data_IF_187068843770
#
_entry.id   IF_187068843770
#
_cell.length_a   1.000
_cell.length_b   1.000
_cell.length_c   1.000
_cell.angle_alpha   90.00
_cell.angle_beta   90.00
_cell.angle_gamma   90.00
#
_symmetry.space_group_name_H-M   'P 1'
#
loop_
_entity.id
_entity.type
_entity.pdbx_description
1 polymer ?
#
# COMPACT_ATOMS: atom_id res chain seq x y z
N UNK A 1 -13.71 -9.14 13.11
CA UNK A 1 -12.72 -8.96 12.54
C UNK A 1 -12.06 -8.31 14.10
N UNK A 2 -10.95 -8.49 15.15
CA UNK A 2 -11.13 -7.79 16.12
C UNK A 2 -10.11 -6.49 15.94
N UNK A 3 -10.63 -5.02 16.96
CA UNK A 3 -9.62 -4.13 16.93
C UNK A 3 -9.06 -3.94 17.14
N UNK A 4 -8.01 -2.91 16.81
CA UNK A 4 -6.50 -2.80 17.03
C UNK A 4 -6.42 -2.52 18.49
N UNK A 5 -5.20 -3.08 19.51
CA UNK A 5 -4.89 -2.79 20.78
C UNK A 5 -5.16 -1.66 21.43
N UNK A 6 -4.84 -0.60 20.63
CA UNK A 6 -5.10 0.73 20.79
C UNK A 6 -6.63 1.68 20.64
N UNK A 7 -7.71 0.48 20.33
CA UNK A 7 -9.03 0.71 20.46
C UNK A 7 -9.56 0.33 21.76
N UNK A 8 -9.35 0.78 22.93
CA UNK A 8 -9.90 0.23 24.33
C UNK A 8 -11.88 0.36 24.29
N UNK A 9 -12.41 1.85 23.45
CA UNK A 9 -13.71 1.89 23.78
C UNK A 9 -14.14 2.41 22.83
N UNK A 10 -14.66 1.21 21.95
CA UNK A 10 -15.65 1.48 20.79
C UNK A 10 -16.70 0.84 21.43
N UNK A 11 -17.45 1.51 21.12
CA UNK A 11 -19.34 1.08 21.30
C UNK A 11 -20.02 1.33 20.12
N UNK A 12 -19.07 1.40 19.11
CA UNK A 12 -19.56 1.50 17.50
C UNK A 12 -20.05 -0.18 17.33
N UNK A 13 -20.97 -0.18 15.51
CA UNK A 13 -21.05 -1.08 15.09
C UNK A 13 -19.71 -1.61 14.81
N UNK A 14 -19.39 -3.05 15.29
CA UNK A 14 -18.04 -3.88 14.52
C UNK A 14 -18.11 -3.70 13.19
N UNK A 15 -19.03 -3.74 11.99
CA UNK A 15 -19.33 -3.64 10.89
C UNK A 15 -18.47 -2.76 10.37
N UNK A 16 -18.74 -1.12 10.73
CA UNK A 16 -17.78 -0.46 10.46
C UNK A 16 -16.46 -0.61 10.70
N UNK A 17 -15.75 -1.66 11.17
CA UNK A 17 -14.60 -1.64 11.05
C UNK A 17 -14.05 -2.73 9.81
N UNK A 18 -14.97 -2.94 8.77
CA UNK A 18 -14.60 -3.46 7.83
C UNK A 18 -14.54 -2.80 6.60
N UNK A 19 -14.35 -3.11 5.33
CA UNK A 19 -14.59 -2.25 4.01
C UNK A 19 -15.78 -2.82 2.97
N UNK A 20 -16.01 -2.11 2.53
CA UNK A 20 -17.44 -2.38 1.39
C UNK A 20 -16.98 -3.34 0.41
N UNK A 21 -16.02 -4.00 0.01
CA UNK A 21 -15.31 -4.65 -0.45
C UNK A 21 -14.70 -6.12 0.17
N UNK A 22 -14.67 -6.06 1.31
CA UNK A 22 -14.29 -7.22 1.92
C UNK A 22 -14.65 -8.49 1.27
N UNK A 23 -13.83 -9.50 1.55
CA UNK A 23 -14.65 -11.20 1.10
C UNK A 23 -15.21 -11.68 2.22
N UNK A 24 -16.00 -12.74 1.82
CA UNK A 24 -16.95 -13.28 3.13
C UNK A 24 -15.51 -13.84 3.80
N UNK A 25 -14.64 -14.54 3.62
CA UNK A 25 -13.42 -15.11 4.51
C UNK A 25 -11.96 -14.43 4.42
N UNK A 26 -12.69 -13.83 6.41
CA UNK A 26 -11.44 -12.97 6.73
C UNK A 26 -10.52 -13.96 7.73
N UNK A 27 -9.12 -13.76 6.95
CA UNK A 27 -8.04 -14.29 7.85
C UNK A 27 -7.24 -13.49 8.25
N UNK A 28 -7.22 -12.02 8.03
CA UNK A 28 -6.03 -11.49 8.90
C UNK A 28 -6.64 -10.62 10.12
N UNK A 29 -5.79 -10.26 10.81
CA UNK A 29 -6.08 -9.99 12.19
C UNK A 29 -6.06 -8.40 12.26
N UNK A 30 -5.88 -7.27 11.06
CA UNK A 30 -6.51 -6.20 10.73
C UNK A 30 -6.97 -5.72 9.59
N UNK A 31 -7.87 -5.18 9.45
CA UNK A 31 -8.92 -4.50 8.49
C UNK A 31 -8.11 -3.33 7.68
N UNK A 32 -7.99 -3.29 6.06
CA UNK A 32 -7.30 -2.67 5.15
C UNK A 32 -8.08 -0.76 5.59
N UNK A 33 -7.79 -0.22 6.81
CA UNK A 33 -8.49 0.90 7.20
C UNK A 33 -8.75 1.88 6.52
N UNK A 34 -7.60 2.13 5.63
CA UNK A 34 -7.73 3.10 4.12
C UNK A 34 -8.93 3.01 3.45
N UNK A 35 -9.17 1.81 3.19
CA UNK A 35 -10.45 1.09 2.62
C UNK A 35 -11.96 1.64 3.70
N UNK A 36 -11.64 1.65 4.54
CA UNK A 36 -12.78 2.41 5.55
C UNK A 36 -13.47 3.83 4.54
N UNK A 37 -12.36 4.39 4.37
CA UNK A 37 -13.46 6.00 3.47
C UNK A 37 -13.93 5.78 2.03
N UNK A 38 -13.79 4.18 1.68
CA UNK A 38 -14.80 3.99 0.35
C UNK A 38 -16.05 3.81 0.51
N UNK A 39 -16.97 3.99 0.34
CA UNK A 39 -18.46 3.66 0.21
C UNK A 39 -19.10 3.17 -1.02
N UNK A 40 -19.71 2.64 -1.06
CA UNK A 40 -19.91 1.95 -2.88
C UNK A 40 -20.27 3.46 -3.75
N UNK A 41 -20.78 4.59 -3.23
CA UNK A 41 -21.79 5.58 -4.13
C UNK A 41 -20.03 6.29 -4.47
N UNK A 42 -18.89 6.40 -3.48
CA UNK A 42 -17.65 6.32 -4.08
C UNK A 42 -16.75 6.25 -4.87
N UNK A 43 -17.50 5.03 -4.83
CA UNK A 43 -16.01 3.84 -5.65
C UNK A 43 -17.21 4.49 -6.57
N UNK A 44 -18.77 3.98 -6.80
CA UNK A 44 -18.93 4.29 -8.68
C UNK A 44 -19.12 5.64 -9.25
N UNK A 45 -18.43 6.48 -8.32
CA UNK A 45 -18.29 7.83 -8.65
C UNK A 45 -17.07 8.35 -9.46
N UNK A 46 -16.09 7.42 -8.59
CA UNK A 46 -14.67 7.60 -9.26
C UNK A 46 -14.60 6.77 -10.77
N UNK A 47 -14.94 5.13 -10.34
CA UNK A 47 -15.43 4.92 -12.17
C UNK A 47 -15.67 5.43 -12.71
N UNK A 48 -17.04 6.24 -12.97
CA UNK A 48 -17.63 7.11 -13.83
C UNK A 48 -16.96 8.19 -14.01
N UNK A 49 -15.83 8.57 -13.34
CA UNK A 49 -14.64 9.35 -14.09
C UNK A 49 -13.13 8.65 -14.68
N UNK A 50 -13.63 7.67 -15.07
CA UNK A 50 -12.79 6.45 -15.61
C UNK A 50 -11.58 5.48 -15.49
N UNK A 51 -11.50 6.06 -13.67
CA UNK A 51 -10.25 5.13 -12.75
C UNK A 51 -10.95 3.13 -12.63
N UNK A 52 -10.39 2.42 -12.21
CA UNK A 52 -10.97 1.13 -12.30
C UNK A 52 -10.55 0.75 -10.72
N UNK A 53 -11.26 -0.18 -10.36
CA UNK A 53 -10.73 -0.63 -9.21
C UNK A 53 -9.98 -2.23 -9.38
N UNK A 54 -8.94 -2.83 -8.46
CA UNK A 54 -8.92 -4.17 -8.49
C UNK A 54 -8.08 -4.20 -6.94
N UNK A 55 -8.71 -5.57 -6.99
CA UNK A 55 -8.21 -6.53 -5.43
C UNK A 55 -7.30 -7.11 -5.33
N UNK A 56 -6.55 -6.80 -4.10
CA UNK A 56 -5.53 -7.81 -3.42
C UNK A 56 -5.84 -7.93 -2.45
N UNK A 57 -4.76 -9.25 -1.90
CA UNK A 57 -4.97 -10.43 -1.08
C UNK A 57 -3.64 -9.57 0.17
N UNK A 58 -3.74 -9.57 1.31
CA UNK A 58 -3.26 -9.54 2.12
C UNK A 58 -3.54 -10.05 3.48
N UNK A 59 -2.93 -11.50 4.10
CA UNK A 59 -3.10 -11.74 5.48
C UNK A 59 -2.22 -11.24 6.52
N UNK A 60 -2.77 -10.15 6.95
CA UNK A 60 -2.35 -9.61 7.73
C UNK A 60 -1.95 -10.10 9.18
N UNK A 61 -0.98 -10.25 9.76
CA UNK A 61 -0.62 -10.32 11.23
C UNK A 61 -0.32 -9.30 12.13
N UNK A 62 -0.81 -9.96 13.16
CA UNK A 62 -0.90 -8.92 14.66
C UNK A 62 0.21 -8.02 14.94
N UNK A 63 1.28 -8.57 14.33
CA UNK A 63 2.66 -7.69 14.51
C UNK A 63 2.69 -6.99 13.31
N UNK A 64 1.56 -6.23 12.59
CA UNK A 64 1.63 -5.16 12.08
C UNK A 64 1.46 -3.78 12.87
N UNK A 65 0.88 -4.20 13.92
CA UNK A 65 0.55 -3.30 15.25
C UNK A 65 2.60 -2.53 15.82
N UNK A 66 3.29 -3.76 15.87
CA UNK A 66 4.24 -3.68 16.60
C UNK A 66 5.31 -2.35 16.70
N UNK A 67 5.62 -1.61 17.38
CA UNK A 67 6.69 -0.54 17.17
C UNK A 67 7.90 -0.91 16.55
N UNK A 68 8.85 -0.36 16.11
CA UNK A 68 10.04 -0.12 15.60
C UNK A 68 11.19 0.16 17.11
N UNK A 69 11.59 -0.98 17.47
CA UNK A 69 11.95 -0.51 19.03
C UNK A 69 13.48 -0.53 19.01
N UNK A 70 14.19 -1.18 17.59
CA UNK A 70 15.51 -0.87 17.41
C UNK A 70 15.99 0.60 17.24
N UNK A 71 17.00 1.10 17.64
CA UNK A 71 17.61 2.37 17.14
C UNK A 71 17.78 2.68 16.40
N UNK A 72 18.41 1.83 15.21
CA UNK A 72 18.90 1.67 13.62
C UNK A 72 17.75 0.88 12.88
N UNK A 73 16.40 1.78 12.52
CA UNK A 73 15.38 1.06 11.92
C UNK A 73 15.46 -0.17 10.95
N UNK A 74 17.20 0.11 10.34
CA UNK A 74 17.38 -0.71 9.07
C UNK A 74 18.00 -2.53 9.67
N UNK A 75 18.04 -2.68 11.57
CA UNK A 75 17.62 -3.93 11.76
C UNK A 75 17.01 -4.58 12.32
N UNK A 76 15.39 -3.74 11.94
CA UNK A 76 14.05 -4.47 12.16
C UNK A 76 13.80 -5.31 10.77
N UNK A 77 13.62 -6.82 12.45
CA UNK A 77 12.97 -8.03 10.95
C UNK A 77 11.52 -7.69 10.90
N UNK A 78 11.26 -7.53 9.70
CA UNK A 78 9.86 -7.51 9.45
C UNK A 78 9.24 -8.88 9.43
N UNK A 79 7.98 -8.90 10.13
CA UNK A 79 7.35 -10.14 10.09
C UNK A 79 7.00 -10.76 8.25
N UNK A 80 6.15 -12.15 8.76
CA UNK A 80 6.28 -12.57 7.14
C UNK A 80 4.22 -12.75 7.25
N UNK A 81 3.99 -12.47 5.93
CA UNK A 81 2.97 -12.29 5.74
C UNK A 81 2.46 -13.12 4.73
N UNK A 82 1.21 -13.64 4.18
CA UNK A 82 0.75 -14.25 3.11
C UNK A 82 -0.06 -13.28 2.23
N UNK A 83 0.03 -13.37 0.83
CA UNK A 83 -0.75 -12.25 0.18
C UNK A 83 -0.60 -12.81 -1.39
N UNK A 84 -1.67 -12.68 -1.90
CA UNK A 84 -1.94 -13.52 -3.49
C UNK A 84 -2.00 -11.68 -4.93
N UNK A 85 -2.12 -11.58 -5.71
CA UNK A 85 -1.78 -10.91 -6.73
C UNK A 85 -2.21 -11.46 -7.46
N UNK A 86 -3.43 -11.60 -8.53
CA UNK A 86 -4.36 -12.31 -9.45
C UNK A 86 -3.42 -11.95 -10.84
N UNK A 87 -3.95 -12.78 -11.90
CA UNK A 87 -3.94 -12.64 -12.94
C UNK A 87 -4.25 -10.74 -13.53
N UNK A 88 -5.65 -10.93 -12.79
CA UNK A 88 -6.83 -9.70 -13.31
C UNK A 88 -5.75 -8.61 -12.55
N UNK A 89 -5.32 -8.70 -11.43
CA UNK A 89 -4.81 -7.27 -11.28
C UNK A 89 -2.96 -7.13 -11.76
N UNK A 90 -2.73 -8.16 -12.32
CA UNK A 90 -1.51 -7.75 -12.93
C UNK A 90 -1.55 -7.41 -14.38
N UNK A 91 -3.16 -7.94 -15.56
CA UNK A 91 -2.93 -7.14 -16.15
C UNK A 91 -4.06 -5.97 -16.09
N UNK A 92 -4.07 -5.28 -15.36
CA UNK A 92 -4.78 -3.84 -15.19
C UNK A 92 -3.44 -2.76 -14.36
N UNK A 93 -2.76 -3.63 -13.97
CA UNK A 93 -1.09 -3.02 -13.84
C UNK A 93 -0.73 -2.32 -15.10
N UNK A 94 -0.60 -3.28 -15.91
CA UNK A 94 -0.06 -3.53 -17.05
C UNK A 94 -0.58 -2.34 -18.18
N UNK A 95 -1.87 -2.52 -18.08
CA UNK A 95 -2.39 -1.84 -18.76
C UNK A 95 -2.42 -0.12 -18.34
N UNK A 96 -2.57 0.02 -17.07
CA UNK A 96 -2.78 1.44 -16.50
C UNK A 96 -1.00 2.14 -17.19
N UNK A 97 0.00 1.02 -16.55
CA UNK A 97 1.04 1.84 -16.98
C UNK A 97 1.47 2.10 -18.58
N UNK A 98 1.05 0.95 -19.61
CA UNK A 98 0.64 0.92 -21.21
C UNK A 98 0.18 2.72 -21.24
N UNK A 99 -1.16 2.82 -20.73
CA UNK A 99 -2.07 4.03 -21.00
C UNK A 99 -1.78 5.07 -20.65
N UNK A 100 -0.64 5.03 -20.11
CA UNK A 100 0.12 6.53 -19.25
C UNK A 100 -0.39 6.81 -17.99
N UNK A 101 -1.23 5.94 -17.15
CA UNK A 101 -2.13 6.15 -15.80
C UNK A 101 -1.51 5.52 -14.81
N UNK A 102 -1.58 6.20 -13.64
CA UNK A 102 -1.14 5.86 -12.38
C UNK A 102 -1.73 4.34 -11.68
N UNK A 103 -0.92 3.49 -10.78
CA UNK A 103 -1.77 2.67 -10.23
C UNK A 103 -1.01 3.23 -8.61
N UNK A 104 -2.68 3.63 -8.05
CA UNK A 104 -2.87 4.20 -7.14
C UNK A 104 -3.52 3.24 -5.98
N UNK A 105 -2.38 3.01 -5.05
CA UNK A 105 -3.14 2.03 -4.21
C UNK A 105 -3.86 2.19 -2.68
N UNK A 106 -4.33 1.59 -2.00
CA UNK A 106 -5.50 1.86 -1.35
C UNK A 106 -5.21 1.25 -0.29
N UNK A 107 -4.36 1.89 1.02
CA UNK A 107 -3.37 1.28 2.11
C UNK A 107 -2.27 0.20 2.09
N UNK A 108 -1.87 0.47 3.15
CA UNK A 108 -0.19 0.11 2.76
C UNK A 108 -0.18 -1.15 2.33
N UNK A 109 -1.05 -2.08 3.06
CA UNK A 109 -1.15 -3.52 2.39
C UNK A 109 -1.56 -3.84 0.85
N UNK A 110 -2.38 -3.00 0.65
CA UNK A 110 -2.13 -2.84 -1.07
C UNK A 110 -0.49 -3.13 -1.94
N UNK A 111 0.20 -1.78 -0.92
CA UNK A 111 1.30 -1.29 -1.14
C UNK A 111 2.17 -2.58 -1.03
N UNK A 112 2.38 -3.05 0.03
CA UNK A 112 3.07 -4.70 0.33
C UNK A 112 2.54 -5.52 -0.61
N UNK A 113 1.55 -5.90 -1.29
CA UNK A 113 1.09 -6.99 -2.15
C UNK A 113 1.68 -6.63 -2.84
N UNK A 114 1.60 -5.01 -3.89
CA UNK A 114 1.82 -5.02 -5.11
C UNK A 114 3.35 -5.29 -5.18
N UNK A 115 3.83 -4.46 -4.45
CA UNK A 115 5.30 -4.29 -4.52
C UNK A 115 6.38 -5.86 -4.27
N UNK A 116 6.07 -6.41 -3.41
CA UNK A 116 6.30 -7.67 -3.17
C UNK A 116 6.23 -8.68 -4.41
N UNK A 117 5.00 -8.47 -5.48
CA UNK A 117 4.75 -8.74 -6.59
C UNK A 117 5.98 -8.34 -7.98
N UNK A 118 6.16 -7.42 -7.39
CA UNK A 118 7.53 -6.65 -8.47
C UNK A 118 9.30 -7.91 -8.58
N UNK A 119 9.15 -8.40 -9.39
CA UNK A 119 10.43 -9.34 -10.09
C UNK A 119 11.24 -8.60 -11.00
N UNK A 120 12.34 -8.33 -10.13
CA UNK A 120 13.01 -7.94 -11.06
C UNK A 120 13.91 -8.68 -12.13
N UNK A 121 13.88 -9.71 -12.25
CA UNK A 121 14.59 -11.07 -13.23
C UNK A 121 13.90 -11.22 -14.32
N UNK A 122 12.21 -10.88 -14.05
CA UNK A 122 11.34 -11.21 -14.85
C UNK A 122 11.21 -10.33 -16.40
N UNK A 123 10.82 -11.48 -17.58
CA UNK A 123 10.75 -10.45 -18.43
C UNK A 123 9.81 -9.67 -18.58
N UNK A 124 10.00 -8.37 -19.23
CA UNK A 124 8.78 -7.13 -19.24
C UNK A 124 7.75 -7.84 -20.82
N UNK A 125 6.94 -7.86 -20.14
CA UNK A 125 5.73 -8.73 -20.92
C UNK A 125 5.11 -7.64 -22.02
N UNK A 126 5.30 -6.30 -21.79
CA UNK A 126 5.12 -5.59 -23.06
C UNK A 126 6.44 -4.02 -23.09
N UNK A 127 6.71 -4.27 -23.77
CA UNK A 127 7.84 -2.30 -23.92
C UNK A 127 7.62 -1.80 -23.83
N UNK A 128 6.32 -0.73 -23.79
CA UNK A 128 5.68 0.21 -23.22
C UNK A 128 5.52 0.23 -22.32
N UNK A 129 5.25 -0.74 -21.12
CA UNK A 129 5.47 -0.61 -19.78
C UNK A 129 6.66 -0.87 -19.14
N UNK A 130 8.29 -0.75 -19.81
CA UNK A 130 9.27 -0.87 -19.38
C UNK A 130 10.08 0.22 -19.60
N UNK A 131 9.76 1.26 -20.31
CA UNK A 131 9.62 2.33 -20.75
C UNK A 131 9.41 3.65 -19.44
N UNK A 132 8.42 3.43 -18.83
CA UNK A 132 7.91 3.67 -17.47
C UNK A 132 8.20 3.60 -16.17
N UNK A 133 9.05 2.27 -16.09
CA UNK A 133 9.91 1.77 -15.08
C UNK A 133 11.30 2.07 -15.00
N UNK A 134 11.65 2.67 -16.33
CA UNK A 134 12.96 3.15 -16.17
C UNK A 134 13.12 4.95 -15.98
N UNK A 135 11.46 5.74 -16.44
CA UNK A 135 11.57 7.07 -16.43
C UNK A 135 12.09 7.43 -14.80
N UNK A 136 13.01 7.88 -14.37
CA UNK A 136 12.95 8.52 -13.03
C UNK A 136 14.08 7.69 -12.19
N UNK A 137 14.97 7.19 -13.03
CA UNK A 137 16.23 6.15 -12.56
C UNK A 137 17.52 6.90 -13.10
N UNK A 138 18.50 7.60 -12.22
CA UNK A 138 19.63 8.08 -12.54
C UNK A 138 20.47 6.73 -12.05
N UNK A 139 20.42 5.64 -11.93
CA UNK A 139 21.59 4.91 -11.80
C UNK A 139 22.03 3.89 -13.25
N UNK A 140 21.37 4.61 -14.33
CA UNK A 140 22.24 3.95 -15.72
C UNK A 140 22.48 2.72 -15.92
N UNK A 141 21.49 1.85 -15.12
CA UNK A 141 21.99 0.41 -15.16
C UNK A 141 20.77 -0.14 -16.38
N UNK A 142 21.48 -0.87 -17.48
CA UNK A 142 20.91 -1.26 -18.65
C UNK A 142 19.82 -2.47 -18.02
N UNK A 143 18.46 -1.78 -17.21
CA UNK A 143 17.57 -2.52 -16.90
C UNK A 143 16.75 -2.88 -18.06
N UNK A 144 16.64 -2.32 -19.30
CA UNK A 144 15.72 -1.97 -20.31
C UNK A 144 15.30 -3.62 -20.42
N UNK A 145 14.36 -3.90 -20.26
CA UNK A 145 13.36 -5.56 -20.85
C UNK A 145 13.66 -6.44 -19.24
N UNK A 146 13.69 -5.86 -18.63
CA UNK A 146 13.66 -6.79 -16.89
C UNK A 146 12.91 -6.00 -16.01
N UNK A 147 12.38 -6.77 -15.17
CA UNK A 147 11.73 -6.32 -14.12
C UNK A 147 10.12 -5.80 -14.33
N UNK A 148 9.57 -6.57 -13.78
CA UNK A 148 7.75 -6.73 -14.22
C UNK A 148 7.14 -7.18 -12.63
N UNK A 149 5.88 -7.02 -12.71
CA UNK A 149 4.92 -7.50 -11.45
C UNK A 149 4.24 -9.02 -12.21
N UNK A 150 3.87 -9.22 -11.63
CA UNK A 150 3.75 -10.98 -12.10
C UNK A 150 2.78 -11.58 -11.13
N UNK A 151 2.52 -12.66 -11.31
CA UNK A 151 1.38 -13.33 -10.44
C UNK A 151 2.02 -13.89 -9.53
N UNK A 152 0.85 -13.83 -8.46
CA UNK A 152 1.65 -14.54 -6.68
C UNK A 152 0.31 -14.81 -6.23
N UNK A 153 0.47 -16.44 -6.38
CA UNK A 153 -0.56 -17.25 -5.27
C UNK A 153 0.04 -17.67 -4.20
N UNK A 154 -0.56 -17.51 -2.92
CA UNK A 154 -0.43 -17.86 -1.64
C UNK A 154 1.14 -17.44 -1.80
N UNK A 155 1.75 -16.48 -1.84
CA UNK A 155 3.14 -15.93 -1.61
C UNK A 155 3.18 -15.90 -0.02
N UNK A 156 4.57 -15.62 0.56
CA UNK A 156 4.90 -14.78 1.30
C UNK A 156 5.96 -13.83 1.31
N UNK A 157 5.88 -12.65 1.55
CA UNK A 157 6.31 -11.00 1.87
C UNK A 157 7.05 -11.31 3.80
N UNK A 158 8.55 -10.29 3.38
CA UNK A 158 8.94 -9.62 4.56
C UNK A 158 9.73 -8.45 3.77
N UNK A 159 8.62 -7.99 2.73
CA UNK A 159 8.94 -6.61 2.39
C UNK A 159 8.79 -5.56 3.14
N UNK A 160 9.80 -4.66 3.45
CA UNK A 160 10.24 -3.57 4.60
C UNK A 160 10.65 -2.39 3.37
N UNK A 161 10.00 -1.55 3.20
CA UNK A 161 9.68 -0.30 2.54
C UNK A 161 10.22 0.85 3.86
N UNK A 162 11.42 1.33 3.51
CA UNK A 162 12.02 2.40 4.33
C UNK A 162 12.72 3.55 3.36
N UNK A 163 12.66 4.80 3.57
CA UNK A 163 13.17 6.02 2.92
C UNK A 163 14.66 5.07 1.93
N UNK A 164 14.72 5.38 1.37
CA UNK A 164 15.90 5.14 -0.41
C UNK A 164 15.46 3.80 -0.64
N UNK A 165 14.26 3.31 -0.32
CA UNK A 165 13.56 2.10 -0.96
C UNK A 165 12.64 2.62 -2.40
N UNK A 166 13.26 1.73 -3.61
CA UNK A 166 12.28 2.20 -5.01
C UNK A 166 10.58 1.52 -4.95
N UNK A 167 9.92 2.14 -5.26
CA UNK A 167 8.82 1.47 -5.43
C UNK A 167 8.64 1.45 -7.47
N UNK A 168 8.62 0.40 -7.35
CA UNK A 168 8.20 -0.24 -8.41
C UNK A 168 7.12 -0.25 -9.56
N UNK A 169 6.06 -0.33 -8.82
CA UNK A 169 4.76 -0.87 -9.43
C UNK A 169 3.68 0.55 -8.76
N UNK A 170 3.48 1.05 -7.52
CA UNK A 170 2.47 1.69 -7.33
C UNK A 170 3.32 3.25 -7.52
N UNK A 171 2.57 3.87 -8.11
CA UNK A 171 3.20 5.63 -8.13
C UNK A 171 2.09 6.45 -7.24
N UNK A 172 1.17 5.93 -6.36
CA UNK A 172 0.25 6.84 -5.33
C UNK A 172 0.06 6.22 -4.46
N UNK A 173 -0.44 6.73 -3.23
CA UNK A 173 -1.10 5.95 -1.99
C UNK A 173 -2.02 6.94 -1.23
N UNK A 174 -3.32 6.30 -1.09
CA UNK A 174 -4.44 6.47 -0.13
C UNK A 174 -3.86 6.05 1.09
N UNK A 175 -3.49 6.75 2.43
CA UNK A 175 -3.18 5.74 3.53
C UNK A 175 -4.14 6.61 4.76
N UNK A 176 -4.16 5.92 5.85
CA UNK A 176 -4.42 6.72 7.18
C UNK A 176 -3.43 7.48 7.93
N UNK A 177 -3.28 8.37 8.57
CA UNK A 177 -2.11 8.49 9.74
C UNK A 177 -1.79 7.81 10.49
N UNK A 178 -0.01 7.33 10.31
CA UNK A 178 0.36 6.00 11.16
C UNK A 178 0.73 6.56 12.75
N UNK A 179 1.24 5.25 13.47
CA UNK A 179 1.27 5.93 14.56
C UNK A 179 3.36 6.44 14.43
N UNK A 180 3.72 7.18 15.29
CA UNK A 180 5.32 7.62 14.89
C UNK A 180 6.34 5.86 15.03
N UNK A 181 7.40 5.94 14.81
CA UNK A 181 8.12 4.60 15.22
C UNK A 181 7.83 3.06 14.57
N UNK A 182 6.43 3.44 13.78
CA UNK A 182 5.99 1.82 13.04
C UNK A 182 7.11 1.76 11.43
N UNK A 183 6.61 0.53 11.18
CA UNK A 183 6.92 0.33 9.65
C UNK A 183 6.26 0.83 9.08
N UNK A 184 5.00 1.21 8.81
CA UNK A 184 3.86 2.09 7.87
C UNK A 184 4.32 3.64 7.69
N UNK A 185 5.14 3.92 8.74
CA UNK A 185 5.87 5.16 9.06
C UNK A 185 6.87 5.57 8.14
N UNK A 186 7.87 4.57 7.98
CA UNK A 186 8.76 4.10 7.03
C UNK A 186 8.52 4.24 5.50
N UNK A 187 7.27 3.33 5.32
CA UNK A 187 6.56 2.73 3.87
C UNK A 187 6.08 4.11 3.27
N UNK A 188 5.78 4.89 4.30
CA UNK A 188 5.18 6.23 3.31
C UNK A 188 6.41 7.43 3.60
N UNK A 189 6.82 7.50 4.60
CA UNK A 189 7.97 8.03 4.17
C UNK A 189 9.23 7.94 3.05
N UNK A 190 9.01 6.60 1.99
CA UNK A 190 9.74 5.97 1.46
C UNK A 190 9.09 6.32 -0.34
N UNK A 191 7.85 6.60 -0.10
CA UNK A 191 7.25 7.25 -1.04
C UNK A 191 7.08 8.80 -1.39
N UNK A 192 7.15 9.42 -0.28
CA UNK A 192 7.65 10.69 -0.65
C UNK A 192 8.77 10.95 0.84
N UNK A 193 9.57 12.21 0.71
CA UNK A 193 10.58 12.22 1.58
C UNK A 193 10.16 12.29 3.02
N UNK A 194 10.75 11.99 4.04
CA UNK A 194 10.47 11.78 5.63
C UNK A 194 10.12 13.43 5.79
N UNK A 195 10.94 14.64 5.31
CA UNK A 195 10.53 15.81 5.46
C UNK A 195 9.35 16.17 4.70
N UNK A 196 8.46 15.65 4.16
CA UNK A 196 6.94 15.99 3.28
C UNK A 196 6.21 15.01 4.14
N UNK A 197 6.17 14.27 4.39
CA UNK A 197 5.54 13.87 5.66
C UNK A 197 5.74 14.46 6.86
N UNK A 198 6.56 14.72 7.37
CA UNK A 198 6.69 15.09 8.82
C UNK A 198 5.43 16.77 8.44
N UNK A 199 5.99 17.40 7.33
CA UNK A 199 5.36 18.82 7.40
C UNK A 199 3.93 18.03 6.93
N UNK A 200 3.27 17.35 6.35
CA UNK A 200 2.37 16.92 6.38
C UNK A 200 1.49 16.04 7.50
N UNK A 201 2.37 16.07 8.23
CA UNK A 201 1.56 15.61 9.57
C UNK A 201 1.42 16.62 10.81
N UNK A 202 2.74 17.59 10.45
CA UNK A 202 2.53 18.99 11.02
C UNK A 202 1.65 20.28 10.59
N UNK A 203 1.06 19.87 9.82
CA UNK A 203 -0.06 20.20 9.14
C UNK A 203 -1.62 19.36 9.76
N UNK A 204 -1.72 18.49 9.37
CA UNK A 204 -2.67 17.69 9.94
C UNK A 204 -2.97 17.62 11.23
N UNK A 205 -2.17 17.60 12.29
CA UNK A 205 -1.90 18.44 13.43
C UNK A 205 -2.83 19.25 14.10
N UNK A 206 -2.11 20.31 13.50
CA UNK A 206 -2.72 21.86 13.08
C UNK A 206 -3.98 22.29 12.87
N UNK A 207 -4.52 21.41 11.79
CA UNK A 207 -5.95 21.34 11.32
C UNK A 207 -6.75 20.41 11.89
N UNK A 208 -6.44 20.13 13.07
CA UNK A 208 -6.98 18.71 13.80
C UNK A 208 -7.97 17.64 13.09
N UNK A 209 -6.63 16.93 12.71
CA UNK A 209 -7.36 15.61 11.11
C UNK A 209 -7.28 14.62 12.56
N UNK A 210 -8.31 13.40 12.70
CA UNK A 210 -8.42 12.48 13.00
C UNK A 210 -6.90 11.43 12.73
N UNK A 211 -6.34 10.56 13.62
CA UNK A 211 -5.34 9.82 13.49
C UNK A 211 -5.40 8.09 13.81
N UNK A 212 -5.07 7.45 12.61
CA UNK A 212 -4.85 5.73 12.81
C UNK A 212 -6.12 5.41 12.15
N UNK A 213 -6.36 4.29 12.52
CA UNK A 213 -7.83 3.33 12.01
C UNK A 213 -9.08 4.22 11.43
N UNK A 214 -9.36 4.77 12.15
CA UNK A 214 -10.96 5.69 11.88
C UNK A 214 -10.56 6.83 11.91
N UNK A 215 -9.29 6.91 11.53
CA UNK A 215 -9.13 9.04 11.69
C UNK A 215 -9.32 9.06 10.14
N UNK A 216 -8.60 10.34 9.46
CA UNK A 216 -8.77 10.91 8.36
C UNK A 216 -7.82 10.23 7.37
N UNK A 217 -7.72 10.25 6.13
CA UNK A 217 -6.29 9.97 4.92
C UNK A 217 -5.76 11.13 4.26
N UNK A 218 -4.95 10.70 4.10
CA UNK A 218 -3.85 11.52 3.32
C UNK A 218 -3.58 10.49 1.74
N UNK A 219 -3.36 11.56 0.73
CA UNK A 219 -3.26 11.39 -0.77
C UNK A 219 -2.18 11.58 -0.77
N UNK A 220 -0.82 10.60 -1.21
CA UNK A 220 0.69 10.83 -1.77
C UNK A 220 0.85 10.77 -2.52
N UNK A 221 1.08 11.45 -3.76
CA UNK A 221 1.28 11.82 -5.26
C UNK A 221 2.82 11.62 -5.68
#
# INVERSE_FOLDING_TARGET
>A
MPLPPYITDYEGDPEKYQTVYAMKEEHSAAAPTAGLHFTPELMAAIEAKGAKFAAVELEVGIDTFRLVEEDDPTQHVMHTERYHVSQEVVDAVHKAKAEGHRVIAVGTTAVRSLESAFDAEAPVSDPAVTARYSEGREDGADTLGRGDIVVRENATTQLYLMPGSTYHVVDALITNFHVPRSTLMMLVSALATRDQIMDAYAAAIEERYRFFSFGDAMLIL
#
